data_IF_907721304985
#
_entry.id   IF_907721304985
#
_cell.length_a   1.000
_cell.length_b   1.000
_cell.length_c   1.000
_cell.angle_alpha   90.00
_cell.angle_beta   90.00
_cell.angle_gamma   90.00
#
_symmetry.space_group_name_H-M   'P 1'
#
loop_
_entity.id
_entity.type
_entity.pdbx_description
1 polymer ?
#
# COMPACT_ATOMS: atom_id res chain seq x y z
N UNK A 1 -25.24 -56.53 2.29
CA UNK A 1 -23.68 -55.55 1.91
C UNK A 1 -22.98 -55.41 3.15
N UNK A 2 -22.12 -56.11 3.71
CA UNK A 2 -21.94 -55.92 5.40
C UNK A 2 -20.20 -54.89 4.60
N UNK A 3 -19.99 -53.92 4.63
CA UNK A 3 -18.72 -52.82 5.13
C UNK A 3 -17.62 -53.63 5.81
N UNK A 4 -16.45 -54.23 5.21
CA UNK A 4 -15.70 -54.93 6.34
C UNK A 4 -15.22 -54.12 6.99
N UNK A 5 -14.89 -54.13 8.04
CA UNK A 5 -14.03 -53.44 9.64
C UNK A 5 -12.91 -52.78 8.93
N UNK A 6 -12.01 -53.57 7.85
CA UNK A 6 -10.93 -52.82 7.01
C UNK A 6 -11.13 -51.58 5.45
N UNK A 7 -12.46 -51.74 5.14
CA UNK A 7 -12.75 -50.62 4.87
C UNK A 7 -13.28 -49.53 5.69
N UNK A 8 -13.61 -49.55 6.68
CA UNK A 8 -14.29 -48.55 7.58
C UNK A 8 -13.21 -47.83 8.35
N UNK A 9 -11.99 -48.72 8.67
CA UNK A 9 -10.70 -47.84 8.82
C UNK A 9 -9.62 -47.43 8.11
N UNK A 10 -9.96 -47.35 6.85
CA UNK A 10 -9.37 -46.82 5.58
C UNK A 10 -9.85 -45.40 5.47
N UNK A 11 -11.61 -45.67 5.66
CA UNK A 11 -12.02 -44.41 5.28
C UNK A 11 -12.25 -43.48 6.36
N UNK A 12 -11.72 -43.72 7.78
CA UNK A 12 -11.51 -42.86 8.58
C UNK A 12 -10.09 -42.28 8.96
N UNK A 13 -9.38 -43.23 8.41
CA UNK A 13 -7.63 -42.55 7.92
C UNK A 13 -7.89 -41.37 6.53
N UNK A 14 -8.80 -41.30 5.89
CA UNK A 14 -8.56 -40.80 4.33
C UNK A 14 -9.83 -39.12 5.15
N UNK A 15 -10.06 -39.18 6.00
CA UNK A 15 -11.37 -38.30 6.27
C UNK A 15 -10.48 -37.61 7.66
N UNK A 16 -9.31 -37.94 8.00
CA UNK A 16 -8.43 -37.20 9.32
C UNK A 16 -7.54 -36.59 8.31
N UNK A 17 -6.69 -36.89 7.18
CA UNK A 17 -5.50 -36.35 6.68
C UNK A 17 -6.23 -34.92 6.12
N UNK A 18 -6.75 -34.01 6.33
CA UNK A 18 -6.96 -33.01 6.02
C UNK A 18 -6.36 -31.59 7.21
N UNK A 19 -6.35 -31.75 7.96
CA UNK A 19 -5.90 -31.11 9.03
C UNK A 19 -4.42 -30.84 9.20
N UNK A 20 -3.45 -30.27 7.69
CA UNK A 20 -2.77 -29.98 7.75
C UNK A 20 -1.92 -28.41 8.35
N UNK A 21 -2.85 -27.71 8.33
CA UNK A 21 -2.21 -26.28 8.35
C UNK A 21 -3.97 -25.23 9.40
N UNK A 22 -3.08 -24.68 10.28
CA UNK A 22 -4.13 -23.84 10.75
C UNK A 22 -4.47 -22.91 10.08
N UNK A 23 -5.70 -22.16 9.46
CA UNK A 23 -6.05 -21.12 8.44
C UNK A 23 -6.33 -19.83 9.45
N UNK A 24 -6.12 -20.23 10.56
CA UNK A 24 -6.29 -19.41 11.54
C UNK A 24 -5.16 -17.93 11.39
N UNK A 25 -3.55 -18.76 11.46
CA UNK A 25 -2.45 -17.94 10.80
C UNK A 25 -2.32 -17.23 9.29
N UNK A 26 -3.49 -17.46 8.49
CA UNK A 26 -3.34 -17.20 7.11
C UNK A 26 -4.20 -16.04 7.22
N UNK A 27 -3.83 -14.68 6.37
CA UNK A 27 -4.81 -13.64 6.79
C UNK A 27 -5.73 -13.71 5.60
N UNK A 28 -6.91 -13.73 5.64
CA UNK A 28 -8.06 -13.60 4.90
C UNK A 28 -8.29 -12.52 3.88
N UNK A 29 -8.67 -12.27 2.99
CA UNK A 29 -9.29 -10.90 2.15
C UNK A 29 -9.32 -9.85 2.85
N UNK A 30 -10.44 -10.00 3.65
CA UNK A 30 -11.12 -9.20 4.68
C UNK A 30 -10.13 -8.70 6.04
N UNK A 31 -8.93 -9.30 6.31
CA UNK A 31 -8.22 -9.28 7.11
C UNK A 31 -7.18 -8.18 6.75
N UNK A 32 -7.01 -8.57 5.16
CA UNK A 32 -5.89 -7.43 4.79
C UNK A 32 -6.17 -6.76 4.04
N UNK A 33 -6.60 -5.13 4.39
CA UNK A 33 -6.84 -4.58 4.14
C UNK A 33 -7.23 -3.51 2.71
N UNK A 34 -5.90 -4.18 1.88
CA UNK A 34 -5.79 -3.75 0.45
C UNK A 34 -6.84 -4.29 -0.25
N UNK A 35 -6.99 -5.71 0.17
CA UNK A 35 -7.82 -6.82 -0.60
C UNK A 35 -9.14 -6.86 -0.25
N UNK A 36 -9.31 -6.26 0.61
CA UNK A 36 -10.87 -5.83 1.40
C UNK A 36 -11.33 -4.88 0.60
N UNK A 37 -10.40 -3.61 0.54
CA UNK A 37 -10.67 -2.66 -0.50
C UNK A 37 -11.16 -2.65 -2.05
N UNK A 38 -10.23 -3.60 -2.51
CA UNK A 38 -9.98 -4.11 -3.87
C UNK A 38 -11.41 -4.38 -4.06
N UNK A 39 -11.58 -5.55 -3.33
CA UNK A 39 -12.83 -6.19 -3.72
C UNK A 39 -14.10 -5.63 -3.53
N UNK A 40 -14.43 -4.52 -2.57
CA UNK A 40 -15.21 -3.58 -2.64
C UNK A 40 -15.72 -2.62 -3.68
N UNK A 41 -14.37 -2.55 -4.62
CA UNK A 41 -15.15 -1.98 -5.87
C UNK A 41 -16.28 -1.73 -6.63
N UNK A 42 -17.28 -0.81 -6.53
CA UNK A 42 -18.15 -1.28 -7.85
C UNK A 42 -17.63 -0.42 -9.34
N UNK A 43 -18.06 -1.07 -10.17
CA UNK A 43 -18.06 -0.78 -11.62
C UNK A 43 -18.59 0.53 -11.60
N UNK A 44 -19.56 1.58 -10.59
CA UNK A 44 -19.66 2.86 -11.13
C UNK A 44 -18.82 3.97 -10.29
N UNK A 45 -17.88 2.92 -9.74
CA UNK A 45 -17.17 3.94 -8.49
C UNK A 45 -16.29 5.00 -9.02
N UNK A 46 -15.22 4.54 -10.01
CA UNK A 46 -14.52 5.04 -10.75
C UNK A 46 -14.18 5.24 -12.30
N UNK A 47 -14.48 6.20 -13.11
CA UNK A 47 -14.79 6.16 -14.70
C UNK A 47 -13.55 6.50 -14.87
N UNK A 48 -12.52 5.58 -15.47
CA UNK A 48 -11.26 5.87 -16.81
C UNK A 48 -11.74 5.97 -17.89
N UNK A 49 -11.20 7.12 -17.86
CA UNK A 49 -10.91 8.20 -19.96
C UNK A 49 -9.50 8.07 -20.34
N UNK A 50 -9.35 7.81 -21.53
CA UNK A 50 -7.71 7.89 -22.00
C UNK A 50 -8.59 9.15 -22.80
N UNK A 51 -7.16 10.36 -22.80
CA UNK A 51 -6.95 11.17 -23.04
C UNK A 51 -6.52 10.72 -25.04
N UNK A 52 -7.41 10.91 -26.03
CA UNK A 52 -7.25 10.91 -26.59
C UNK A 52 -5.85 11.71 -27.75
N UNK A 53 -6.24 13.29 -27.16
CA UNK A 53 -4.56 14.15 -27.88
C UNK A 53 -3.57 13.48 -26.59
N UNK A 54 -3.52 12.51 -25.95
CA UNK A 54 -2.22 12.58 -25.25
C UNK A 54 -1.44 11.29 -25.98
N UNK A 55 -2.31 10.57 -27.04
CA UNK A 55 -1.55 9.00 -27.37
C UNK A 55 -0.14 10.01 -28.21
N UNK A 56 0.77 8.94 -27.77
CA UNK A 56 2.23 9.25 -29.04
C UNK A 56 2.29 7.52 -29.35
N UNK A 57 2.81 7.83 -30.98
CA UNK A 57 3.37 6.37 -31.40
C UNK A 57 4.41 6.19 -31.34
N UNK A 58 5.03 5.16 -31.16
CA UNK A 58 6.56 4.48 -31.73
C UNK A 58 5.87 3.36 -32.66
N UNK A 59 7.60 2.82 -33.03
CA UNK A 59 7.45 1.66 -34.06
C UNK A 59 6.73 0.59 -33.51
N UNK A 60 6.90 0.26 -32.16
CA UNK A 60 6.77 -0.94 -31.04
C UNK A 60 5.29 -0.66 -30.05
N UNK A 61 4.99 0.20 -30.05
CA UNK A 61 3.46 0.52 -29.45
C UNK A 61 3.39 1.87 -28.97
N UNK A 62 2.79 2.42 -28.46
CA UNK A 62 1.65 3.69 -27.63
C UNK A 62 2.21 4.15 -26.35
N UNK A 63 2.11 5.74 -26.27
CA UNK A 63 2.20 5.67 -24.93
C UNK A 63 1.05 7.08 -24.58
N UNK A 64 0.13 6.81 -23.69
CA UNK A 64 -1.34 8.27 -23.13
C UNK A 64 -1.06 7.84 -22.17
N UNK A 65 -2.20 9.09 -21.50
CA UNK A 65 -2.55 9.76 -20.54
C UNK A 65 -4.01 8.90 -20.39
N UNK A 66 -4.63 8.37 -18.58
CA UNK A 66 -5.65 7.72 -18.45
C UNK A 66 -6.01 9.22 -17.06
N UNK A 67 -7.14 9.58 -17.37
CA UNK A 67 -8.00 10.66 -16.62
C UNK A 67 -8.62 9.37 -15.54
N UNK A 68 -8.51 9.36 -14.23
CA UNK A 68 -9.58 8.79 -13.42
C UNK A 68 -10.50 9.72 -12.24
N UNK A 69 -11.72 10.03 -13.15
CA UNK A 69 -12.17 11.67 -13.05
C UNK A 69 -12.71 11.68 -11.25
N UNK A 70 -13.07 10.61 -10.79
CA UNK A 70 -13.96 10.47 -9.65
C UNK A 70 -12.40 10.90 -8.32
N UNK A 71 -11.35 10.50 -8.58
CA UNK A 71 -10.01 10.56 -8.18
C UNK A 71 -9.43 11.48 -8.30
N UNK A 72 -9.70 12.28 -9.40
CA UNK A 72 -8.74 13.68 -9.75
C UNK A 72 -7.57 13.27 -10.08
N UNK A 73 -7.03 11.22 -10.52
CA UNK A 73 -5.38 11.22 -10.78
C UNK A 73 -5.66 10.85 -12.03
N UNK A 74 -4.13 10.97 -12.40
CA UNK A 74 -3.84 11.02 -13.97
C UNK A 74 -3.16 9.52 -13.46
N UNK A 75 -2.75 8.34 -14.51
CA UNK A 75 -2.07 7.18 -14.85
C UNK A 75 -1.57 7.67 -16.32
N UNK A 76 -0.03 7.02 -16.31
CA UNK A 76 -0.06 6.93 -17.72
C UNK A 76 0.15 5.48 -18.08
N UNK A 77 -0.29 5.09 -19.26
CA UNK A 77 -0.55 3.76 -19.85
C UNK A 77 0.63 3.65 -21.14
N UNK A 78 1.44 2.27 -21.41
CA UNK A 78 2.25 2.15 -22.18
C UNK A 78 1.71 0.77 -22.57
N UNK A 79 1.74 0.75 -24.31
CA UNK A 79 1.22 -0.56 -24.56
C UNK A 79 2.62 -0.83 -25.72
N UNK A 80 3.37 -1.96 -25.40
CA UNK A 80 4.40 -2.66 -26.42
C UNK A 80 3.76 -3.93 -26.88
N UNK A 81 4.05 -3.77 -28.11
CA UNK A 81 3.98 -5.29 -28.94
C UNK A 81 5.34 -5.79 -28.99
N UNK A 82 5.13 -7.11 -28.13
CA UNK A 82 6.81 -8.04 -28.52
C UNK A 82 6.27 -9.10 -28.99
N UNK A 83 7.46 -9.68 -29.63
CA UNK A 83 7.66 -11.06 -30.27
C UNK A 83 6.80 -11.89 -29.64
N UNK A 84 6.48 -12.78 -30.72
CA UNK A 84 5.37 -13.56 -30.33
C UNK A 84 3.53 -13.57 -29.85
N UNK A 85 3.82 -12.29 -30.67
CA UNK A 85 2.03 -11.66 -30.30
C UNK A 85 1.99 -11.19 -28.78
N UNK A 86 2.85 -10.87 -28.48
CA UNK A 86 2.33 -10.34 -27.06
C UNK A 86 2.33 -8.79 -26.61
N UNK A 87 1.08 -8.48 -26.44
CA UNK A 87 1.05 -6.90 -25.71
C UNK A 87 0.96 -7.04 -24.37
N UNK A 88 1.93 -6.25 -24.41
CA UNK A 88 2.55 -6.15 -22.88
C UNK A 88 1.64 -4.44 -22.53
N UNK A 89 1.40 -4.43 -21.09
CA UNK A 89 0.50 -3.11 -20.62
C UNK A 89 0.64 -3.22 -19.65
N UNK A 90 1.42 -1.97 -19.49
CA UNK A 90 1.70 -0.74 -17.93
C UNK A 90 1.10 0.29 -17.98
N UNK A 91 0.60 0.18 -16.46
CA UNK A 91 -0.25 1.19 -16.36
C UNK A 91 0.65 1.63 -14.81
N UNK A 92 0.87 3.18 -15.31
CA UNK A 92 1.65 3.63 -14.00
C UNK A 92 1.04 5.20 -13.38
N UNK A 93 1.86 5.51 -12.16
CA UNK A 93 1.31 6.76 -11.75
C UNK A 93 2.18 7.87 -13.21
N UNK A 94 1.14 9.36 -13.50
CA UNK A 94 1.87 10.03 -14.51
C UNK A 94 3.20 10.90 -14.06
N UNK A 95 2.67 10.95 -12.70
CA UNK A 95 4.17 12.24 -11.91
C UNK A 95 3.65 11.25 -10.32
N UNK A 96 4.67 10.85 -9.94
CA UNK A 96 5.00 10.34 -8.58
C UNK A 96 6.20 10.96 -7.56
N UNK A 97 5.89 11.04 -6.50
CA UNK A 97 7.09 11.51 -5.60
C UNK A 97 8.06 10.05 -5.09
N UNK A 98 7.83 8.86 -5.33
CA UNK A 98 8.09 7.78 -5.10
C UNK A 98 8.08 7.21 -6.20
N UNK A 99 8.81 6.12 -7.19
CA UNK A 99 8.72 5.14 -8.00
C UNK A 99 8.28 4.02 -7.10
N UNK A 100 7.09 3.67 -8.59
CA UNK A 100 6.65 2.18 -7.59
C UNK A 100 7.54 1.18 -8.16
N UNK A 101 7.36 -0.04 -7.35
CA UNK A 101 8.29 -1.24 -7.22
C UNK A 101 8.24 -1.60 -9.06
N UNK A 102 9.33 -1.90 -9.46
CA UNK A 102 9.24 -2.41 -10.83
C UNK A 102 10.42 -4.01 -10.37
N UNK A 103 9.86 -4.99 -10.92
CA UNK A 103 10.77 -6.09 -10.89
C UNK A 103 11.69 -5.95 -11.80
N UNK A 104 12.74 -6.42 -11.37
CA UNK A 104 13.82 -6.47 -12.13
C UNK A 104 13.57 -7.13 -13.74
N UNK A 105 14.68 -6.66 -14.45
CA UNK A 105 14.46 -7.23 -16.11
C UNK A 105 14.94 -8.73 -15.84
N UNK A 106 16.08 -8.92 -15.16
CA UNK A 106 16.59 -10.32 -14.74
C UNK A 106 16.16 -11.37 -14.05
N UNK A 107 14.94 -11.11 -12.66
CA UNK A 107 14.78 -11.78 -11.98
C UNK A 107 13.31 -12.83 -12.82
N UNK A 108 12.74 -12.25 -13.41
CA UNK A 108 11.55 -12.92 -14.21
C UNK A 108 11.65 -12.55 -15.69
N UNK A 109 12.32 -12.00 -16.70
CA UNK A 109 11.95 -11.45 -17.89
C UNK A 109 13.42 -11.82 -18.33
N UNK A 110 14.11 -12.85 -18.79
CA UNK A 110 15.69 -12.96 -19.57
C UNK A 110 15.70 -11.89 -20.41
N UNK A 111 14.51 -11.90 -21.48
CA UNK A 111 14.54 -11.07 -22.52
C UNK A 111 13.60 -10.79 -23.08
N UNK A 112 13.04 -9.63 -23.23
CA UNK A 112 12.14 -8.91 -23.71
C UNK A 112 12.25 -8.42 -25.48
N UNK A 113 12.04 -9.27 -26.37
CA UNK A 113 12.46 -8.43 -27.79
C UNK A 113 10.93 -7.53 -28.19
N UNK A 114 10.87 -6.74 -28.55
CA UNK A 114 9.94 -5.58 -28.78
C UNK A 114 9.95 -5.88 -30.76
N UNK A 115 8.75 -5.49 -31.14
CA UNK A 115 8.02 -6.27 -33.03
C UNK A 115 7.20 -5.04 -32.96
N UNK A 116 7.83 -4.63 -34.19
CA UNK A 116 6.64 -3.37 -35.01
C UNK A 116 5.42 -3.86 -35.29
N UNK A 117 4.43 -2.53 -35.00
CA UNK A 117 3.37 -2.62 -34.64
C UNK A 117 2.75 -1.55 -35.58
N UNK A 118 1.57 -1.99 -36.23
CA UNK A 118 0.74 -0.81 -36.53
C UNK A 118 -0.40 -0.31 -35.93
N UNK A 119 -0.71 1.24 -35.97
CA UNK A 119 -1.13 2.05 -34.98
C UNK A 119 -2.35 2.76 -35.91
N UNK A 120 -3.59 2.65 -35.86
CA UNK A 120 -5.15 3.16 -36.52
C UNK A 120 -6.00 3.56 -35.50
N UNK A 121 -5.78 5.09 -35.56
CA UNK A 121 -6.41 6.01 -34.70
C UNK A 121 -8.30 6.12 -35.03
N UNK A 122 -9.18 5.95 -34.22
CA UNK A 122 -10.22 6.28 -34.33
C UNK A 122 -10.97 7.03 -33.72
N UNK A 123 -12.51 7.74 -33.97
CA UNK A 123 -13.14 8.58 -32.69
C UNK A 123 -13.36 8.17 -31.26
N UNK A 124 -13.42 6.78 -31.27
CA UNK A 124 -13.86 6.62 -29.63
C UNK A 124 -12.97 5.08 -29.14
N UNK A 125 -11.94 4.84 -30.24
CA UNK A 125 -10.81 3.81 -30.13
C UNK A 125 -9.42 4.04 -30.78
N UNK A 126 -8.30 3.21 -30.54
CA UNK A 126 -7.46 3.03 -31.19
C UNK A 126 -6.97 1.48 -31.54
N UNK A 127 -6.13 1.69 -32.57
CA UNK A 127 -6.33 -0.50 -32.52
C UNK A 127 -4.64 -0.04 -32.95
N UNK A 128 -3.77 -0.95 -32.56
CA UNK A 128 -2.54 -1.90 -32.31
C UNK A 128 -3.06 -2.95 -33.33
N UNK A 129 -2.84 -3.00 -34.53
CA UNK A 129 -2.36 -4.15 -35.33
C UNK A 129 -1.28 -4.85 -35.08
N UNK A 130 -1.16 -6.17 -34.85
CA UNK A 130 0.01 -6.95 -34.38
C UNK A 130 0.67 -7.88 -35.94
N UNK A 131 1.27 -9.25 -35.45
CA UNK A 131 2.11 -9.28 -36.66
C UNK A 131 1.37 -10.56 -37.16
N UNK A 132 0.56 -11.21 -36.08
CA UNK A 132 -0.03 -12.67 -36.64
C UNK A 132 -1.76 -13.10 -36.63
N UNK A 133 -2.06 -11.47 -36.73
CA UNK A 133 -3.54 -11.39 -36.67
C UNK A 133 -4.25 -11.30 -35.51
N UNK A 134 -3.31 -10.30 -35.03
CA UNK A 134 -3.82 -9.71 -33.44
C UNK A 134 -3.43 -8.58 -33.38
N UNK A 135 -4.54 -7.97 -32.52
CA UNK A 135 -4.85 -6.86 -32.27
C UNK A 135 -4.84 -6.21 -30.94
N UNK A 136 -4.97 -5.30 -30.48
CA UNK A 136 -5.40 -4.83 -29.03
C UNK A 136 -6.03 -3.26 -29.62
N UNK A 137 -7.46 -3.35 -29.19
CA UNK A 137 -8.03 -2.30 -29.46
C UNK A 137 -8.70 -1.61 -28.27
N UNK A 138 -7.81 -0.10 -28.01
CA UNK A 138 -8.33 0.19 -26.91
C UNK A 138 -9.11 1.49 -26.95
N UNK A 139 -10.25 1.52 -25.97
CA UNK A 139 -11.58 2.11 -26.43
C UNK A 139 -10.89 3.39 -25.10
N UNK A 140 -11.70 4.62 -25.79
CA UNK A 140 -11.34 5.63 -24.85
C UNK A 140 -12.20 6.00 -23.69
N UNK A 141 -13.79 6.11 -23.72
CA UNK A 141 -14.55 6.06 -22.67
C UNK A 141 -15.57 5.39 -22.50
N UNK A 142 -15.74 4.81 -21.95
CA UNK A 142 -14.87 4.05 -20.64
C UNK A 142 -13.35 3.12 -21.14
N UNK A 143 -12.23 3.83 -20.69
CA UNK A 143 -11.35 2.98 -20.70
C UNK A 143 -11.06 1.28 -21.07
N UNK A 144 -11.24 0.54 -21.67
CA UNK A 144 -10.67 -0.93 -21.96
C UNK A 144 -9.73 -1.08 -22.80
N UNK A 145 -9.51 -2.51 -22.42
CA UNK A 145 -9.32 -2.55 -23.81
C UNK A 145 -9.35 -4.79 -24.08
N UNK A 146 -9.70 -4.36 -25.87
CA UNK A 146 -10.02 -5.63 -26.14
C UNK A 146 -8.85 -6.05 -26.47
N UNK A 147 -7.69 -7.26 -26.55
CA UNK A 147 -7.22 -8.18 -27.39
C UNK A 147 -7.97 -9.33 -28.43
N UNK A 148 -7.68 -9.48 -29.42
CA UNK A 148 -8.09 -9.72 -30.28
C UNK A 148 -7.42 -10.78 -31.20
N UNK A 149 -7.68 -11.92 -31.93
CA UNK A 149 -7.00 -12.95 -32.47
C UNK A 149 -8.18 -13.62 -33.57
N UNK A 150 -7.25 -13.28 -35.10
CA UNK A 150 -8.29 -13.48 -36.00
C UNK A 150 -9.58 -12.87 -35.91
N UNK A 151 -9.79 -11.07 -35.80
CA UNK A 151 -10.89 -10.25 -35.03
C UNK A 151 -12.11 -11.14 -34.53
N UNK A 152 -11.77 -12.06 -33.43
CA UNK A 152 -12.00 -12.27 -32.30
C UNK A 152 -11.54 -11.60 -30.97
N UNK A 153 -12.64 -11.62 -30.03
CA UNK A 153 -12.00 -11.16 -28.80
C UNK A 153 -11.33 -12.18 -28.02
N UNK A 154 -10.26 -12.41 -27.41
CA UNK A 154 -10.16 -13.69 -26.55
C UNK A 154 -9.61 -13.31 -25.00
N UNK A 155 -9.30 -11.93 -24.88
CA UNK A 155 -9.22 -11.19 -23.47
C UNK A 155 -9.68 -10.11 -23.73
N UNK A 156 -9.76 -9.39 -22.31
CA UNK A 156 -10.29 -7.82 -22.37
C UNK A 156 -9.69 -7.59 -20.91
N UNK A 157 -9.18 -6.52 -21.25
CA UNK A 157 -8.18 -5.77 -20.04
C UNK A 157 -9.30 -4.59 -19.15
N UNK A 158 -10.50 -4.30 -18.13
CA UNK A 158 -11.02 -3.28 -17.52
C UNK A 158 -12.70 -3.16 -18.20
N UNK A 159 -12.87 -4.40 -18.64
CA UNK A 159 -14.62 -4.32 -19.69
C UNK A 159 -15.66 -3.92 -18.44
N UNK A 160 -14.91 -4.82 -16.93
CA UNK A 160 -16.11 -4.35 -16.17
C UNK A 160 -16.16 -3.19 -14.85
N UNK A 161 -14.89 -2.11 -15.81
CA UNK A 161 -14.50 -0.89 -14.86
C UNK A 161 -14.33 -1.34 -13.36
N UNK A 162 -13.18 -2.17 -13.34
CA UNK A 162 -12.59 -2.56 -12.04
C UNK A 162 -10.98 -1.99 -11.70
N UNK A 163 -10.53 -1.48 -12.74
CA UNK A 163 -9.05 -0.62 -12.59
C UNK A 163 -9.33 0.17 -11.49
N UNK A 164 -8.61 -0.13 -10.22
CA UNK A 164 -8.27 0.85 -9.31
C UNK A 164 -7.17 1.02 -8.92
N UNK A 165 -6.42 2.10 -8.92
CA UNK A 165 -5.10 2.08 -8.79
C UNK A 165 -4.77 3.55 -7.75
N UNK A 166 -4.94 2.59 -6.74
CA UNK A 166 -4.59 3.59 -5.34
C UNK A 166 -3.73 4.53 -5.37
N UNK A 167 -3.62 5.73 -5.34
CA UNK A 167 -2.43 6.78 -5.39
C UNK A 167 -1.18 6.47 -4.03
N UNK A 168 -0.16 6.73 -4.21
CA UNK A 168 0.74 6.85 -3.05
C UNK A 168 0.34 8.16 -2.02
N UNK A 169 -0.31 8.48 -1.03
CA UNK A 169 -0.30 9.28 0.04
C UNK A 169 0.96 9.54 1.17
N UNK A 170 1.30 10.86 1.02
CA UNK A 170 2.03 11.13 1.96
C UNK A 170 1.06 11.37 3.73
N UNK A 171 1.62 10.93 4.53
CA UNK A 171 0.97 10.07 6.19
C UNK A 171 0.96 11.53 6.31
N UNK A 172 -0.74 12.34 6.69
CA UNK A 172 -0.72 13.79 7.15
C UNK A 172 0.02 13.67 8.79
N UNK A 173 0.53 14.78 8.84
CA UNK A 173 1.11 14.23 10.55
C UNK A 173 -0.10 15.05 11.56
N UNK A 174 -0.56 14.34 11.56
CA UNK A 174 -1.50 14.44 12.99
C UNK A 174 -0.58 15.10 13.91
N UNK A 175 -1.22 16.58 13.97
CA UNK A 175 -0.60 17.61 15.21
C UNK A 175 -1.65 17.03 15.96
N UNK A 176 -0.97 16.59 17.42
CA UNK A 176 -1.77 16.21 18.60
C UNK A 176 -2.27 16.97 18.71
N UNK A 177 -3.50 17.24 19.05
CA UNK A 177 -4.36 18.33 19.30
C UNK A 177 -4.12 17.95 20.72
N UNK A 178 -3.96 18.52 21.80
CA UNK A 178 -3.99 17.94 23.35
C UNK A 178 -4.76 17.72 23.93
N UNK A 179 -5.14 16.61 23.67
CA UNK A 179 -6.69 15.66 24.17
C UNK A 179 -6.95 16.55 26.04
N UNK A 180 -7.71 17.08 26.24
CA UNK A 180 -7.78 17.58 27.62
C UNK A 180 -8.03 16.08 28.04
N UNK A 181 -7.08 15.40 28.90
CA UNK A 181 -7.95 14.18 29.62
C UNK A 181 -8.50 14.58 31.03
N UNK A 182 -9.13 14.82 31.14
CA UNK A 182 -10.28 14.70 32.35
C UNK A 182 -9.72 13.62 32.96
N UNK A 183 -8.43 13.91 33.91
CA UNK A 183 -7.89 13.01 34.61
C UNK A 183 -8.14 12.89 35.96
N UNK A 184 -9.09 12.40 36.63
CA UNK A 184 -9.54 11.88 38.09
C UNK A 184 -8.42 11.42 38.49
N UNK A 185 -6.89 10.73 38.22
CA UNK A 185 -6.31 10.35 39.13
C UNK A 185 -5.38 11.26 39.56
N UNK A 186 -4.93 12.98 38.85
CA UNK A 186 -4.14 14.09 39.41
C UNK A 186 -4.92 14.59 40.73
N UNK A 187 -6.72 14.18 40.85
CA UNK A 187 -6.73 14.43 41.99
C UNK A 187 -6.55 14.04 43.35
N UNK A 188 -6.55 12.26 43.22
CA UNK A 188 -5.94 11.35 44.23
C UNK A 188 -4.63 11.77 44.40
N UNK A 189 -4.02 11.83 43.54
CA UNK A 189 -2.18 12.81 43.65
C UNK A 189 -1.60 13.49 44.39
N UNK A 190 -2.70 14.75 44.14
CA UNK A 190 -2.84 16.00 44.84
C UNK A 190 -2.90 15.58 46.08
N UNK A 191 -4.07 14.79 46.18
CA UNK A 191 -4.80 14.23 48.10
C UNK A 191 -3.73 14.29 48.71
N UNK A 192 -2.89 12.57 48.09
CA UNK A 192 -2.13 12.10 48.66
C UNK A 192 -0.73 12.65 49.37
N UNK A 193 -0.19 13.81 48.17
CA UNK A 193 0.80 15.04 48.64
C UNK A 193 0.21 15.43 50.00
N UNK A 194 -0.85 16.25 49.82
CA UNK A 194 -1.20 16.91 50.74
C UNK A 194 -1.67 16.56 52.16
N UNK A 195 -1.51 15.17 52.47
CA UNK A 195 -2.38 14.29 53.16
C UNK A 195 -0.55 13.81 53.68
N UNK A 196 0.29 13.77 53.04
CA UNK A 196 1.84 13.63 54.00
C UNK A 196 2.62 14.90 53.78
N UNK A 197 1.92 16.03 53.21
CA UNK A 197 2.52 17.17 53.77
C UNK A 197 2.10 17.32 55.33
N UNK A 198 1.10 17.30 55.44
CA UNK A 198 0.28 17.49 56.81
C UNK A 198 0.67 16.85 58.12
N UNK A 199 1.11 15.21 57.59
CA UNK A 199 1.46 14.28 58.30
C UNK A 199 2.84 14.78 58.42
N UNK A 200 3.96 15.30 58.07
CA UNK A 200 4.99 16.10 58.19
C UNK A 200 4.75 16.88 59.15
N UNK A 201 4.00 17.95 59.33
CA UNK A 201 4.10 19.28 59.74
C UNK A 201 3.57 19.02 61.09
N UNK A 202 2.50 17.77 61.27
CA UNK A 202 2.49 17.38 62.69
C UNK A 202 3.39 16.48 63.23
N UNK A 203 4.60 16.10 62.50
CA UNK A 203 5.84 15.10 62.95
C UNK A 203 6.75 16.65 63.19
N UNK A 204 7.21 17.48 62.83
CA UNK A 204 7.99 18.63 62.94
C UNK A 204 7.31 19.41 64.17
N UNK A 205 5.99 19.30 64.21
CA UNK A 205 6.00 20.59 65.79
C UNK A 205 6.31 19.56 67.17
N UNK A 206 6.78 18.35 67.15
CA UNK A 206 7.07 17.37 68.59
C UNK A 206 8.32 17.34 68.77
N UNK A 207 9.61 17.90 67.51
CA UNK A 207 10.76 17.28 67.89
C UNK A 207 11.66 18.84 67.44
N UNK A 208 12.44 19.19 69.02
CA UNK A 208 13.38 19.78 69.14
C UNK A 208 13.60 21.46 69.53
N UNK A 209 13.18 21.98 70.70
CA UNK A 209 13.79 23.37 71.58
C UNK A 209 15.42 23.13 71.08
N UNK A 210 15.90 24.24 70.85
CA UNK A 210 17.56 24.61 71.63
C UNK A 210 18.93 24.35 70.20
N UNK A 211 19.11 26.05 69.99
CA UNK A 211 20.31 26.29 70.27
C UNK A 211 21.58 26.25 69.45
N UNK A 212 22.68 26.81 68.98
CA UNK A 212 23.04 26.70 67.53
C UNK A 212 24.36 27.24 67.82
N UNK A 213 25.61 26.31 66.38
CA UNK A 213 26.72 27.46 66.44
C UNK A 213 27.29 26.96 64.56
N UNK A 214 26.91 28.38 63.99
CA UNK A 214 28.13 28.97 63.34
C UNK A 214 28.94 28.27 62.05
N UNK A 215 28.60 29.39 60.80
CA UNK A 215 29.71 29.58 60.14
C UNK A 215 30.28 28.52 58.49
N UNK A 216 29.76 29.31 57.30
CA UNK A 216 30.70 29.76 56.74
C UNK A 216 31.40 28.90 55.29
N UNK A 217 30.89 28.95 54.24
CA UNK A 217 30.98 28.72 53.26
C UNK A 217 32.23 28.75 51.95
N UNK A 218 33.09 28.51 51.02
CA UNK A 218 32.41 28.51 49.89
C UNK A 218 33.26 28.34 48.76
N UNK A 219 33.15 27.73 47.33
CA UNK A 219 33.70 27.95 46.17
C UNK A 219 34.61 26.90 45.59
N UNK A 220 34.92 26.20 44.75
CA UNK A 220 34.22 26.57 43.16
C UNK A 220 35.58 26.44 42.16
N UNK A 221 35.42 25.90 41.19
CA UNK A 221 36.47 26.41 39.82
C UNK A 221 37.17 24.67 39.59
N UNK A 222 37.55 24.52 38.23
CA UNK A 222 37.33 24.88 36.80
C UNK A 222 37.84 24.29 35.81
N UNK A 223 37.37 24.10 34.60
CA UNK A 223 37.68 22.76 33.84
C UNK A 223 38.37 23.58 32.55
N UNK A 224 39.21 22.69 31.77
CA UNK A 224 39.74 22.66 30.18
C UNK A 224 40.87 21.82 30.62
N UNK A 225 41.31 20.86 29.30
CA UNK A 225 40.85 21.31 27.89
C UNK A 225 41.60 20.03 27.06
N UNK A 226 41.45 19.90 25.95
CA UNK A 226 42.33 19.06 24.99
C UNK A 226 41.86 17.44 24.58
N UNK A 227 42.00 17.20 22.92
CA UNK A 227 41.86 17.20 21.81
C UNK A 227 42.03 16.16 21.07
N UNK A 228 41.29 16.28 19.96
CA UNK A 228 41.55 15.40 18.25
C UNK A 228 42.48 13.86 18.29
N UNK A 229 41.53 13.12 17.44
CA UNK A 229 42.24 12.58 16.54
C UNK A 229 41.45 11.21 15.69
N UNK A 230 41.19 11.34 14.47
CA UNK A 230 40.51 10.96 13.20
C UNK A 230 40.64 9.34 13.35
N UNK A 231 39.18 8.59 13.12
CA UNK A 231 39.54 7.78 12.05
C UNK A 231 38.33 7.88 11.49
#
# INVERSE_FOLDING_TARGET
MFLRLGSLGLLFLLLNSSWSVDRANFKTCDQSSFCARQRQIKTETIIHRLEPSSVKINSYGITAVIHAENQNQTLSLDITYNQHSIFHVLIDELANEYRRFRVPVQDVLQSVQSARVKCTFGESSLVLEGQSADKAVVHYNPFYIDFLLNDKVVATANKRNLLNFEHQRIKPIVKEQPVAQEDNHTLLSEIMRLIFHLQTILKDSSENIDIPKDSITVGENNVDEHKFILI
#
